data_IF_882059270921
#
_entry.id   IF_882059270921
#
_cell.length_a   1.000
_cell.length_b   1.000
_cell.length_c   1.000
_cell.angle_alpha   90.00
_cell.angle_beta   90.00
_cell.angle_gamma   90.00
#
_symmetry.space_group_name_H-M   'P 1'
#
loop_
_entity.id
_entity.type
_entity.pdbx_description
1 polymer ?
#
# COMPACT_ATOMS: atom_id res chain seq x y z
N UNK A 1 -50.18 21.83 25.42
CA UNK A 1 -48.95 22.84 25.68
C UNK A 1 -48.05 21.43 26.23
N UNK A 2 -46.98 22.09 25.71
CA UNK A 2 -45.72 20.77 25.14
C UNK A 2 -44.89 21.00 26.77
N UNK A 3 -44.22 19.65 26.47
CA UNK A 3 -42.69 19.24 26.94
C UNK A 3 -42.06 18.51 25.82
N UNK A 4 -40.81 18.80 25.25
CA UNK A 4 -39.69 18.81 24.03
C UNK A 4 -39.63 17.55 24.33
N UNK A 5 -39.58 16.73 23.62
CA UNK A 5 -38.93 15.04 22.94
C UNK A 5 -37.80 15.95 22.64
N UNK A 6 -36.65 15.91 23.25
CA UNK A 6 -35.24 16.32 23.17
C UNK A 6 -34.03 15.37 24.02
N UNK A 7 -34.63 13.66 23.43
CA UNK A 7 -33.07 13.10 24.08
C UNK A 7 -32.84 11.99 22.63
N UNK A 8 -32.41 12.55 21.42
CA UNK A 8 -31.79 11.57 20.40
C UNK A 8 -31.18 12.08 19.50
N UNK A 9 -30.34 13.44 19.95
CA UNK A 9 -28.96 13.59 18.82
C UNK A 9 -27.66 13.35 19.58
N UNK A 10 -27.46 12.66 20.23
CA UNK A 10 -25.83 12.28 20.37
C UNK A 10 -25.12 11.36 20.00
N UNK A 11 -25.92 10.01 19.33
CA UNK A 11 -25.45 8.94 19.28
C UNK A 11 -24.87 9.18 17.53
N UNK A 12 -25.32 10.28 16.97
CA UNK A 12 -25.04 9.70 15.70
C UNK A 12 -24.29 10.68 14.97
N UNK A 13 -23.35 11.64 15.55
CA UNK A 13 -22.50 12.29 15.46
C UNK A 13 -20.65 11.01 15.50
N UNK A 14 -20.84 10.45 16.06
CA UNK A 14 -19.00 9.39 16.61
C UNK A 14 -18.96 8.31 15.24
N UNK A 15 -20.58 7.74 14.77
CA UNK A 15 -20.34 7.34 13.73
C UNK A 15 -19.40 7.77 12.14
N UNK A 16 -20.22 9.23 11.85
CA UNK A 16 -19.83 9.84 11.02
C UNK A 16 -18.14 10.19 11.06
N UNK A 17 -17.58 10.09 12.03
CA UNK A 17 -15.81 10.52 12.44
C UNK A 17 -15.45 8.98 12.14
N UNK A 18 -15.96 7.78 12.24
CA UNK A 18 -15.07 6.10 12.09
C UNK A 18 -15.12 6.33 10.26
N UNK A 19 -15.81 7.01 9.32
CA UNK A 19 -15.90 6.84 7.99
C UNK A 19 -14.61 8.02 7.29
N UNK A 20 -14.94 8.94 7.78
CA UNK A 20 -13.49 9.78 7.43
C UNK A 20 -12.16 9.50 7.97
N UNK A 21 -11.94 7.96 8.61
CA UNK A 21 -10.41 7.60 8.58
C UNK A 21 -10.45 7.07 7.15
N UNK A 22 -9.56 7.73 6.30
CA UNK A 22 -9.39 7.18 5.28
C UNK A 22 -7.87 6.65 4.98
N UNK A 23 -7.50 5.55 4.68
CA UNK A 23 -6.71 4.63 4.60
C UNK A 23 -5.52 5.61 4.87
N UNK A 24 -5.39 6.73 4.32
CA UNK A 24 -4.42 7.91 3.66
C UNK A 24 -4.27 8.69 5.48
N UNK A 25 -5.38 9.05 5.61
CA UNK A 25 -5.78 9.72 7.70
C UNK A 25 -4.90 8.77 8.49
N UNK A 26 -5.19 7.48 8.75
CA UNK A 26 -4.79 6.22 9.21
C UNK A 26 -2.78 6.50 9.32
N UNK A 27 -2.67 6.73 7.77
CA UNK A 27 -0.99 6.20 7.56
C UNK A 27 -0.63 7.63 7.71
N UNK A 28 -0.96 9.37 7.71
CA UNK A 28 -0.16 10.15 8.11
C UNK A 28 -0.30 10.38 9.77
N UNK A 29 -1.38 9.81 10.29
CA UNK A 29 -0.58 9.52 11.65
C UNK A 29 0.08 8.41 12.31
N UNK A 30 0.84 8.10 12.02
CA UNK A 30 1.48 6.41 12.05
C UNK A 30 2.83 6.69 11.26
N UNK A 31 2.88 7.85 10.34
CA UNK A 31 4.13 8.17 9.46
C UNK A 31 3.79 9.63 9.53
N UNK A 32 3.73 10.37 10.64
CA UNK A 32 4.08 11.77 10.65
C UNK A 32 5.18 12.59 9.86
N UNK A 33 6.22 12.14 9.68
CA UNK A 33 7.70 12.32 9.55
C UNK A 33 7.90 11.81 8.66
N UNK A 34 7.45 11.23 7.27
CA UNK A 34 7.60 10.29 6.74
C UNK A 34 7.22 11.12 5.03
N UNK A 35 8.10 11.59 4.23
CA UNK A 35 7.73 11.74 2.84
C UNK A 35 7.51 11.17 1.93
N UNK A 36 6.33 11.77 1.28
CA UNK A 36 5.46 10.57 -0.15
C UNK A 36 5.49 10.95 -1.12
N UNK A 37 6.21 9.84 -1.82
CA UNK A 37 6.31 9.62 -2.82
C UNK A 37 5.46 8.57 -4.02
N UNK A 38 4.44 9.28 -5.01
CA UNK A 38 3.95 8.48 -5.89
C UNK A 38 4.30 8.47 -7.50
N UNK A 39 3.93 7.06 -7.76
CA UNK A 39 4.81 6.85 -9.06
C UNK A 39 3.69 5.94 -9.91
N UNK A 40 3.27 6.42 -11.20
CA UNK A 40 2.17 5.54 -11.89
C UNK A 40 3.49 5.10 -12.57
N UNK A 41 2.68 3.56 -12.91
CA UNK A 41 3.24 2.32 -14.02
C UNK A 41 2.49 2.61 -15.25
N UNK A 42 2.88 1.91 -16.16
CA UNK A 42 2.57 1.88 -17.69
C UNK A 42 0.86 1.91 -18.14
N UNK A 43 0.14 1.29 -16.80
CA UNK A 43 -1.16 1.23 -16.86
C UNK A 43 -1.66 2.27 -16.35
N UNK A 44 -0.86 2.80 -15.83
CA UNK A 44 -1.46 4.21 -14.39
C UNK A 44 -2.25 3.68 -13.21
N UNK A 45 -1.08 2.71 -13.06
CA UNK A 45 -1.60 2.72 -11.88
C UNK A 45 -0.67 3.32 -10.87
N UNK A 46 -1.46 3.83 -9.95
CA UNK A 46 -0.15 4.44 -8.61
C UNK A 46 0.45 3.70 -7.62
N UNK A 47 1.85 3.39 -7.96
CA UNK A 47 2.25 3.16 -6.58
C UNK A 47 2.73 3.93 -5.63
N UNK A 48 2.85 4.12 -3.90
CA UNK A 48 3.01 5.42 -2.94
C UNK A 48 3.66 4.85 -1.71
N UNK A 49 5.15 5.47 -2.07
CA UNK A 49 6.19 5.43 -0.79
C UNK A 49 6.22 6.15 0.08
N UNK A 50 6.27 5.78 1.22
CA UNK A 50 6.67 6.77 2.34
C UNK A 50 7.97 6.42 3.07
N UNK A 51 8.76 7.30 2.77
CA UNK A 51 10.30 7.34 3.07
C UNK A 51 10.97 8.23 4.08
N UNK A 52 11.63 7.86 4.74
CA UNK A 52 12.36 8.20 6.19
C UNK A 52 13.17 9.53 5.42
N UNK A 53 12.75 11.03 6.05
CA UNK A 53 13.13 12.28 5.21
C UNK A 53 14.41 12.59 4.81
N UNK A 54 15.19 13.39 4.11
CA UNK A 54 16.42 13.28 3.92
C UNK A 54 16.46 13.80 2.46
N UNK A 55 17.46 14.66 2.52
CA UNK A 55 17.65 15.65 0.66
C UNK A 55 17.76 14.10 -0.35
N UNK A 56 18.32 12.61 -0.21
CA UNK A 56 18.15 11.77 -1.08
C UNK A 56 16.45 10.65 -0.94
N UNK A 57 15.79 11.03 -0.09
CA UNK A 57 14.58 10.37 -0.15
C UNK A 57 13.26 10.00 -1.54
N UNK A 58 13.46 11.03 -2.23
CA UNK A 58 13.14 11.09 -3.87
C UNK A 58 13.66 9.83 -4.54
N UNK A 59 15.17 10.66 -4.35
CA UNK A 59 15.76 9.14 -5.11
C UNK A 59 15.92 8.00 -4.27
N UNK A 60 15.49 7.26 -3.31
CA UNK A 60 15.67 6.02 -2.82
C UNK A 60 14.39 5.64 -3.17
N UNK A 61 13.03 6.36 -3.02
CA UNK A 61 11.60 6.08 -3.77
C UNK A 61 11.61 5.81 -4.97
N UNK A 62 12.65 6.19 -5.78
CA UNK A 62 12.71 5.95 -6.87
C UNK A 62 12.95 4.66 -7.64
N UNK A 63 14.15 4.33 -6.06
CA UNK A 63 14.83 2.98 -6.69
C UNK A 63 14.15 2.09 -5.74
N UNK A 64 13.03 2.44 -4.41
CA UNK A 64 12.57 1.13 -4.35
C UNK A 64 11.36 0.81 -5.32
N UNK A 65 10.18 1.79 -6.16
CA UNK A 65 9.74 1.72 -7.29
C UNK A 65 10.07 0.53 -7.92
N UNK A 66 11.54 0.97 -8.74
CA UNK A 66 11.91 -0.03 -9.94
C UNK A 66 12.30 -1.30 -8.87
N UNK A 67 12.94 -1.49 -8.09
CA UNK A 67 12.86 -2.29 -7.22
C UNK A 67 11.68 -3.59 -7.05
N UNK A 68 10.24 -2.90 -6.42
CA UNK A 68 9.15 -3.39 -6.59
C UNK A 68 8.53 -3.91 -7.73
N UNK A 69 8.58 -3.05 -8.95
CA UNK A 69 8.44 -3.43 -10.06
C UNK A 69 9.06 -4.49 -10.63
N UNK A 70 10.58 -4.60 -10.75
CA UNK A 70 11.31 -5.36 -11.06
C UNK A 70 11.13 -7.24 -10.15
N UNK A 71 10.69 -6.93 -8.91
CA UNK A 71 10.42 -8.07 -8.37
C UNK A 71 9.02 -8.71 -8.97
N UNK A 72 7.52 -8.05 -8.99
CA UNK A 72 6.76 -7.81 -9.32
C UNK A 72 6.81 -8.81 -10.83
N UNK A 73 6.98 -7.91 -11.67
CA UNK A 73 7.22 -8.25 -13.00
C UNK A 73 7.90 -10.09 -13.30
N UNK A 74 8.98 -10.29 -12.58
CA UNK A 74 9.99 -11.73 -12.69
C UNK A 74 8.53 -12.61 -11.72
N UNK A 75 7.71 -12.40 -10.65
CA UNK A 75 6.95 -13.11 -10.17
C UNK A 75 5.23 -13.47 -11.29
N UNK A 76 5.10 -12.51 -11.64
CA UNK A 76 4.30 -12.26 -12.52
C UNK A 76 4.65 -13.16 -13.97
N UNK A 77 5.73 -12.89 -14.75
CA UNK A 77 6.34 -13.63 -15.84
C UNK A 77 6.41 -15.37 -15.58
N UNK A 78 7.17 -15.21 -13.86
CA UNK A 78 7.32 -16.89 -13.41
C UNK A 78 5.68 -17.37 -13.51
N UNK A 79 4.51 -16.80 -12.78
CA UNK A 79 3.38 -17.12 -13.04
C UNK A 79 2.48 -17.27 -14.60
N UNK A 80 2.69 -16.65 -15.11
CA UNK A 80 2.27 -17.03 -16.69
C UNK A 80 3.15 -17.92 -16.91
N UNK A 81 3.71 -18.25 -16.98
CA UNK A 81 4.84 -19.55 -17.93
C UNK A 81 4.38 -20.39 -17.04
N UNK A 82 3.51 -20.92 -15.74
CA UNK A 82 3.87 -22.10 -14.86
C UNK A 82 2.10 -22.30 -15.38
N UNK A 83 1.12 -21.34 -15.70
CA UNK A 83 -0.21 -21.21 -15.94
C UNK A 83 -0.22 -21.65 -17.39
N UNK A 84 0.30 -21.17 -18.04
CA UNK A 84 0.37 -21.71 -19.36
C UNK A 84 1.34 -23.20 -19.83
N UNK A 85 1.97 -23.55 -19.12
CA UNK A 85 2.21 -24.87 -18.97
C UNK A 85 1.80 -25.86 -18.19
N UNK A 86 1.39 -25.25 -17.29
CA UNK A 86 0.29 -26.59 -16.69
C UNK A 86 1.04 -27.16 -15.33
N UNK A 87 2.35 -25.73 -15.11
CA UNK A 87 3.38 -26.36 -14.43
C UNK A 87 3.27 -26.14 -12.35
N UNK A 88 2.59 -25.55 -12.42
CA UNK A 88 1.84 -25.39 -10.92
C UNK A 88 0.65 -25.00 -10.43
N UNK A 89 0.12 -25.10 -9.56
CA UNK A 89 -1.12 -25.89 -9.02
C UNK A 89 -1.58 -23.80 -8.73
N UNK A 90 -2.63 -23.01 -8.62
CA UNK A 90 -3.32 -22.00 -8.34
C UNK A 90 -2.51 -21.72 -6.74
N UNK A 91 -2.77 -22.71 -5.99
CA UNK A 91 -2.23 -22.60 -4.60
C UNK A 91 -1.07 -22.10 -4.54
N UNK A 92 0.27 -22.98 -5.32
CA UNK A 92 1.37 -22.70 -5.33
C UNK A 92 1.97 -21.25 -5.66
N UNK A 93 0.64 -20.68 -6.94
CA UNK A 93 1.25 -19.44 -7.99
C UNK A 93 0.96 -18.56 -5.92
N UNK A 94 -0.46 -18.24 -5.63
CA UNK A 94 -0.68 -17.64 -4.45
C UNK A 94 0.19 -17.42 -3.57
N UNK A 95 1.12 -18.83 -3.01
CA UNK A 95 2.31 -18.69 -2.20
C UNK A 95 3.10 -17.83 -2.47
N UNK A 96 3.80 -18.23 -3.82
CA UNK A 96 4.97 -17.76 -4.69
C UNK A 96 4.63 -16.05 -4.30
N UNK A 97 3.63 -15.72 -4.96
CA UNK A 97 3.20 -13.98 -5.08
C UNK A 97 3.24 -13.62 -3.80
N UNK A 98 2.50 -14.36 -2.71
CA UNK A 98 2.61 -13.85 -1.13
C UNK A 98 3.92 -13.27 -0.60
N UNK A 99 4.78 -14.91 -1.40
CA UNK A 99 6.16 -14.80 -0.10
C UNK A 99 6.77 -13.42 -1.38
N UNK A 100 6.76 -13.35 -2.19
CA UNK A 100 7.76 -12.44 -3.34
C UNK A 100 6.91 -10.72 -2.96
N UNK A 101 5.41 -10.90 -2.41
CA UNK A 101 5.24 -9.09 -2.33
C UNK A 101 5.87 -8.84 -0.73
N UNK A 102 5.69 -10.15 0.07
CA UNK A 102 6.44 -9.77 1.49
C UNK A 102 7.83 -9.51 1.47
N UNK A 103 8.95 -10.29 0.80
CA UNK A 103 9.85 -10.20 0.73
C UNK A 103 10.73 -8.58 0.31
N UNK A 104 9.42 -8.19 -1.03
CA UNK A 104 9.55 -7.00 -1.27
C UNK A 104 9.51 -5.76 -0.55
N UNK A 105 8.31 -5.76 0.35
CA UNK A 105 8.14 -4.74 0.99
C UNK A 105 9.03 -5.23 2.54
N UNK A 106 9.52 -6.09 2.79
CA UNK A 106 10.63 -6.05 4.05
C UNK A 106 11.85 -5.24 3.89
N UNK A 107 12.74 -5.81 2.32
CA UNK A 107 13.97 -5.36 1.58
C UNK A 107 13.42 -3.87 1.34
N UNK A 108 12.39 -2.85 0.57
CA UNK A 108 12.04 -2.33 0.55
C UNK A 108 12.40 -1.30 1.17
N UNK A 109 11.98 -1.43 2.81
CA UNK A 109 12.03 -0.84 3.94
C UNK A 109 13.46 -0.69 4.69
N UNK A 110 14.08 -1.95 4.69
CA UNK A 110 15.19 -2.14 5.10
C UNK A 110 16.59 -1.45 3.94
N UNK A 111 16.08 -1.63 3.24
CA UNK A 111 17.08 -0.89 1.94
C UNK A 111 17.45 0.11 1.87
N UNK A 112 16.23 0.56 1.34
CA UNK A 112 15.91 2.24 1.13
C UNK A 112 14.84 3.23 1.86
N UNK A 113 14.64 2.82 3.18
CA UNK A 113 13.69 3.06 4.30
C UNK A 113 12.83 3.57 4.13
N UNK A 114 11.84 3.09 3.17
CA UNK A 114 10.62 3.37 2.07
C UNK A 114 9.67 2.16 2.48
N UNK A 115 8.10 2.96 3.11
CA UNK A 115 7.05 1.95 3.03
C UNK A 115 6.36 2.13 1.58
N UNK A 116 5.92 0.89 1.32
CA UNK A 116 5.01 0.68 0.09
C UNK A 116 3.47 0.88 0.78
N UNK A 117 2.69 2.05 0.48
CA UNK A 117 1.90 2.07 1.42
C UNK A 117 0.50 2.26 0.68
N UNK A 118 0.50 2.33 -0.65
CA UNK A 118 -0.67 2.25 -2.04
C UNK A 118 -0.23 1.32 -2.89
N UNK A 119 -1.46 0.59 -3.48
CA UNK A 119 -0.68 0.77 -4.76
C UNK A 119 -2.43 0.10 -5.76
N UNK A 120 -2.73 1.38 -6.10
CA UNK A 120 -3.98 1.57 -6.54
C UNK A 120 -4.06 1.68 -8.07
#
# INVERSE_FOLDING_TARGET
MPRSTAFTLVGLTVAAFVSACSSDAVVNTVYPDRERFAFANSQGERSTYLCAPGADAQKRAGQAHRYTEAQLGKVADWAANHIVNGTASSMEISRRINSVAKATVDETEKRYKCLLIDAE
#
